data_IF_922575030108
#
_entry.id   IF_922575030108
#
_cell.length_a   1.000
_cell.length_b   1.000
_cell.length_c   1.000
_cell.angle_alpha   90.00
_cell.angle_beta   90.00
_cell.angle_gamma   90.00
#
_symmetry.space_group_name_H-M   'P 1'
#
loop_
_entity.id
_entity.type
_entity.pdbx_description
1 polymer ?
#
# COMPACT_ATOMS: atom_id res chain seq x y z
N UNK A 1 -40.44 7.30 -14.57
CA UNK A 1 -40.60 5.87 -14.34
C UNK A 1 -39.22 5.78 -13.68
N UNK A 2 -39.43 5.74 -12.10
CA UNK A 2 -38.74 5.93 -11.08
C UNK A 2 -38.49 4.24 -10.59
N UNK A 3 -37.19 4.03 -10.86
CA UNK A 3 -36.60 2.55 -10.34
C UNK A 3 -35.48 3.32 -9.71
N UNK A 4 -35.47 3.57 -8.24
CA UNK A 4 -34.47 3.60 -7.51
C UNK A 4 -33.35 2.76 -7.13
N UNK A 5 -32.40 4.07 -7.37
CA UNK A 5 -31.15 3.83 -6.54
C UNK A 5 -30.71 3.54 -5.53
N UNK A 6 -31.48 2.58 -4.57
CA UNK A 6 -31.30 2.10 -3.39
C UNK A 6 -31.01 0.74 -3.16
N UNK A 7 -30.70 0.24 -4.60
CA UNK A 7 -30.29 -1.43 -4.66
C UNK A 7 -28.70 -1.08 -4.75
N UNK A 8 -27.94 -0.30 -4.83
CA UNK A 8 -26.66 -0.91 -5.45
C UNK A 8 -26.23 -0.47 -4.07
N UNK A 9 -26.65 -0.53 -2.77
CA UNK A 9 -25.55 -0.59 -1.38
C UNK A 9 -26.57 -1.76 -0.93
N UNK A 10 -27.82 -2.55 -1.43
CA UNK A 10 -27.77 -3.38 -0.45
C UNK A 10 -26.59 -4.76 -0.31
N UNK A 11 -26.11 -4.83 0.66
CA UNK A 11 -25.48 -6.06 0.80
C UNK A 11 -23.67 -5.68 1.38
N UNK A 12 -23.51 -4.21 1.27
CA UNK A 12 -21.84 -4.10 1.51
C UNK A 12 -22.09 -4.33 3.56
N UNK A 13 -21.88 -4.64 3.73
CA UNK A 13 -21.25 -4.86 5.28
C UNK A 13 -20.62 -3.45 6.22
N UNK A 14 -20.43 -2.56 5.19
CA UNK A 14 -19.91 -1.42 5.67
C UNK A 14 -20.96 -0.37 6.37
N UNK A 15 -20.49 0.69 7.18
CA UNK A 15 -21.66 1.65 7.54
C UNK A 15 -22.65 1.64 6.54
N UNK A 16 -23.63 2.64 7.42
CA UNK A 16 -25.10 2.91 6.49
C UNK A 16 -24.62 4.01 5.24
N UNK A 17 -25.25 3.67 4.22
CA UNK A 17 -24.83 4.31 2.53
C UNK A 17 -25.19 5.77 3.22
N UNK A 18 -24.26 7.10 2.50
CA UNK A 18 -24.73 8.38 3.03
C UNK A 18 -26.27 8.66 2.57
N UNK A 19 -26.60 9.31 3.25
CA UNK A 19 -28.04 10.16 3.28
C UNK A 19 -28.14 10.88 2.25
N UNK A 20 -29.22 10.82 1.21
CA UNK A 20 -29.53 11.55 -0.09
C UNK A 20 -28.39 12.86 0.09
N UNK A 21 -29.34 13.65 1.28
CA UNK A 21 -28.70 15.05 1.35
C UNK A 21 -27.55 15.22 1.44
N UNK A 22 -26.62 14.30 2.06
CA UNK A 22 -25.13 14.36 2.01
C UNK A 22 -24.03 14.34 0.86
N UNK A 23 -24.63 12.82 -0.16
CA UNK A 23 -24.39 12.67 -1.27
C UNK A 23 -24.50 13.96 -2.47
N UNK A 24 -26.42 14.77 -1.82
CA UNK A 24 -26.50 15.99 -2.71
C UNK A 24 -25.32 16.93 -2.89
N UNK A 25 -25.16 17.15 -1.31
CA UNK A 25 -23.86 18.26 -1.29
C UNK A 25 -22.65 17.64 -1.75
N UNK A 26 -22.40 16.74 -1.73
CA UNK A 26 -20.85 16.42 -2.20
C UNK A 26 -20.94 16.30 -3.50
N UNK A 27 -21.91 15.96 -4.06
CA UNK A 27 -21.90 16.04 -5.73
C UNK A 27 -21.87 17.55 -6.08
N UNK A 28 -22.77 18.35 -5.55
CA UNK A 28 -23.09 19.89 -6.08
C UNK A 28 -21.50 20.22 -5.60
N UNK A 29 -20.84 20.33 -4.40
CA UNK A 29 -19.49 20.98 -4.02
C UNK A 29 -18.16 19.86 -5.14
N UNK A 30 -18.46 18.93 -6.04
CA UNK A 30 -17.96 18.41 -6.70
C UNK A 30 -17.97 19.35 -7.94
N UNK A 31 -19.09 19.41 -7.94
CA UNK A 31 -19.69 20.49 -9.83
C UNK A 31 -18.68 21.73 -9.44
N UNK A 32 -18.79 22.27 -8.19
CA UNK A 32 -18.12 23.58 -8.01
C UNK A 32 -16.76 23.62 -8.30
N UNK A 33 -16.15 22.37 -8.19
CA UNK A 33 -14.72 22.25 -7.93
C UNK A 33 -14.00 22.33 -9.70
N UNK A 34 -15.20 21.88 -10.11
CA UNK A 34 -14.92 21.43 -12.38
C UNK A 34 -14.60 22.83 -12.46
N UNK A 35 -15.30 23.86 -11.86
CA UNK A 35 -14.85 25.32 -12.21
C UNK A 35 -13.49 25.90 -11.83
N UNK A 36 -12.90 25.12 -11.02
CA UNK A 36 -11.81 25.94 -9.87
C UNK A 36 -10.63 25.73 -11.17
N UNK A 37 -9.18 26.32 -11.12
CA UNK A 37 -7.81 25.90 -11.36
C UNK A 37 -8.17 24.61 -10.85
N UNK A 38 -7.18 23.80 -11.93
CA UNK A 38 -6.55 22.26 -11.56
C UNK A 38 -5.72 22.69 -10.20
N UNK A 39 -5.09 22.94 -10.22
CA UNK A 39 -4.62 22.86 -8.72
C UNK A 39 -5.51 23.66 -7.17
N UNK A 40 -6.36 24.29 -7.45
CA UNK A 40 -7.21 24.66 -5.94
C UNK A 40 -7.70 23.43 -5.93
N UNK A 41 -8.54 22.58 -7.23
CA UNK A 41 -9.51 21.56 -7.28
C UNK A 41 -8.71 20.15 -6.19
N UNK A 42 -7.45 20.41 -6.38
CA UNK A 42 -6.56 18.93 -6.13
C UNK A 42 -6.19 19.07 -4.81
N UNK A 43 -6.00 20.71 -4.33
CA UNK A 43 -6.00 20.96 -2.85
C UNK A 43 -6.94 20.38 -2.22
N UNK A 44 -8.14 20.98 -2.86
CA UNK A 44 -9.58 20.59 -1.83
C UNK A 44 -9.66 18.78 -1.51
N UNK A 45 -9.65 18.75 -2.93
CA UNK A 45 -9.38 17.14 -2.93
C UNK A 45 -8.69 15.94 -1.78
N UNK A 46 -7.32 16.25 -1.60
CA UNK A 46 -6.55 16.11 -0.58
C UNK A 46 -7.52 15.75 0.80
N UNK A 47 -8.11 16.35 0.97
CA UNK A 47 -9.06 16.36 2.10
C UNK A 47 -10.13 15.08 2.22
N UNK A 48 -10.93 14.97 0.78
CA UNK A 48 -11.73 13.93 0.63
C UNK A 48 -11.36 12.53 0.53
N UNK A 49 -9.89 12.52 0.00
CA UNK A 49 -9.29 11.31 -0.74
C UNK A 49 -9.27 10.20 1.04
N UNK A 50 -9.21 9.54 0.33
CA UNK A 50 -8.81 7.98 1.33
C UNK A 50 -8.74 6.43 0.63
N UNK A 51 -9.66 6.26 -0.33
CA UNK A 51 -9.34 4.60 -1.43
C UNK A 51 -7.90 4.42 -1.54
N UNK A 52 -7.52 5.89 -2.10
CA UNK A 52 -5.82 5.70 -2.92
C UNK A 52 -5.43 5.26 -1.25
N UNK A 53 -5.33 5.83 -0.32
CA UNK A 53 -4.44 5.80 0.53
C UNK A 53 -4.48 4.39 1.45
N UNK A 54 -5.86 3.48 1.36
CA UNK A 54 -6.17 2.26 1.64
C UNK A 54 -4.91 1.70 0.83
N UNK A 55 -5.37 1.70 -0.65
CA UNK A 55 -4.51 0.77 -1.74
C UNK A 55 -2.78 1.16 -1.21
N UNK A 56 -2.56 2.48 -0.99
CA UNK A 56 -1.13 2.61 -0.25
C UNK A 56 -0.59 1.82 0.52
N UNK A 57 -1.79 1.87 1.67
CA UNK A 57 -1.23 1.26 3.03
C UNK A 57 -1.18 -0.74 2.68
N UNK A 58 -1.91 -1.08 1.68
CA UNK A 58 -1.64 -2.59 1.01
C UNK A 58 -0.40 -2.77 0.42
N UNK A 59 -0.30 -2.08 -0.38
CA UNK A 59 1.08 -2.09 -1.38
C UNK A 59 2.28 -1.62 -0.06
N UNK A 60 2.66 -1.06 0.68
CA UNK A 60 3.60 -1.01 0.96
C UNK A 60 3.80 -1.84 2.14
N UNK A 61 3.83 -3.33 1.69
CA UNK A 61 4.10 -4.36 2.26
C UNK A 61 5.30 -4.72 2.44
N UNK A 62 5.91 -6.03 3.51
CA UNK A 62 7.10 -6.95 3.54
C UNK A 62 7.78 -7.04 2.32
N UNK A 63 6.67 -7.59 0.81
CA UNK A 63 7.36 -7.94 -0.64
C UNK A 63 7.77 -6.75 -0.79
N UNK A 64 7.37 -5.59 -0.79
CA UNK A 64 7.93 -3.77 -1.36
C UNK A 64 9.17 -3.89 -0.74
N UNK A 65 9.16 -3.92 0.98
CA UNK A 65 10.06 -3.64 1.31
C UNK A 65 11.56 -4.33 1.21
N UNK A 66 10.87 -6.11 1.00
CA UNK A 66 12.52 -6.93 0.82
C UNK A 66 13.02 -6.35 -0.77
N UNK A 67 12.17 -6.60 -1.63
CA UNK A 67 12.43 -5.97 -3.19
C UNK A 67 13.07 -4.47 -3.50
N UNK A 68 13.00 -3.99 -2.56
CA UNK A 68 13.36 -2.31 -2.55
C UNK A 68 14.65 -2.25 -2.09
N UNK A 69 14.78 -2.90 -0.86
CA UNK A 69 16.36 -2.79 0.14
C UNK A 69 16.74 -3.67 -0.43
N UNK A 70 16.50 -4.55 -1.14
CA UNK A 70 17.59 -5.51 -2.11
C UNK A 70 17.67 -4.95 -3.17
N UNK A 71 17.11 -4.18 -4.17
CA UNK A 71 17.34 -3.15 -5.09
C UNK A 71 18.47 -2.43 -4.95
N UNK A 72 18.26 -1.38 -3.39
CA UNK A 72 19.28 -0.45 -3.27
C UNK A 72 20.30 -1.07 -3.33
N UNK A 73 20.89 -2.32 -2.20
CA UNK A 73 22.16 -2.82 -1.63
C UNK A 73 22.56 -4.01 -2.61
N UNK A 74 21.87 -4.03 -3.80
CA UNK A 74 22.79 -5.11 -4.55
C UNK A 74 23.21 -4.10 -6.09
N UNK A 75 22.31 -3.24 -6.50
CA UNK A 75 22.26 -2.73 -7.74
C UNK A 75 22.72 -1.19 -7.58
N UNK A 76 22.62 -0.65 -6.44
CA UNK A 76 22.92 0.90 -5.86
C UNK A 76 21.07 1.99 -6.45
N UNK A 77 21.57 2.66 -7.38
CA UNK A 77 20.39 3.39 -7.45
C UNK A 77 19.66 3.21 -8.83
N UNK A 78 20.35 2.09 -9.86
CA UNK A 78 20.19 1.74 -11.08
C UNK A 78 18.55 0.79 -11.53
N UNK A 79 18.03 0.29 -10.08
CA UNK A 79 16.78 -0.08 -10.41
C UNK A 79 15.45 1.14 -9.44
N UNK A 80 16.10 1.85 -9.30
CA UNK A 80 14.75 2.94 -9.10
C UNK A 80 13.62 3.24 -9.52
N UNK A 81 13.98 3.16 -11.06
CA UNK A 81 12.95 3.23 -12.35
C UNK A 81 11.95 2.20 -12.20
N UNK A 82 12.17 0.60 -11.63
CA UNK A 82 11.19 0.19 -10.94
C UNK A 82 9.84 0.21 -10.07
N UNK A 83 10.09 1.22 -9.46
CA UNK A 83 9.30 2.09 -8.42
C UNK A 83 8.46 2.58 -9.34
N UNK A 84 8.25 3.80 -9.61
CA UNK A 84 7.18 4.49 -10.42
C UNK A 84 6.57 3.73 -11.53
N UNK A 85 7.65 3.12 -12.74
CA UNK A 85 7.06 2.09 -13.42
C UNK A 85 6.06 0.66 -12.91
N UNK A 86 6.05 0.53 -11.96
CA UNK A 86 5.27 -0.60 -11.21
C UNK A 86 4.08 -0.32 -10.74
N UNK A 87 4.01 1.49 -10.03
CA UNK A 87 3.04 2.10 -9.65
C UNK A 87 2.41 2.87 -11.18
N UNK A 88 2.52 3.41 -12.33
CA UNK A 88 1.99 3.59 -13.05
C UNK A 88 1.13 2.51 -13.41
N UNK A 89 1.78 1.00 -13.76
CA UNK A 89 1.05 0.21 -14.09
C UNK A 89 0.02 -0.15 -13.17
N UNK A 90 0.36 0.03 -11.91
CA UNK A 90 -0.91 -0.22 -10.92
C UNK A 90 -2.04 1.00 -11.06
N UNK A 91 -1.66 2.10 -11.17
CA UNK A 91 -3.12 3.24 -11.10
C UNK A 91 -3.24 2.86 -11.99
N UNK A 92 -2.77 2.70 -13.24
CA UNK A 92 -3.87 1.99 -14.47
C UNK A 92 -4.86 0.86 -14.42
N UNK A 93 -4.11 -0.12 -13.64
CA UNK A 93 -5.43 -1.18 -13.43
C UNK A 93 -6.15 -0.69 -12.45
N UNK A 94 -5.79 0.23 -11.31
CA UNK A 94 -7.19 0.43 -10.52
C UNK A 94 -7.98 1.63 -11.14
N UNK A 95 -7.41 2.72 -12.14
CA UNK A 95 -8.22 3.58 -12.94
C UNK A 95 -9.22 2.96 -13.61
N UNK A 96 -8.74 1.77 -13.78
CA UNK A 96 -9.93 1.08 -14.83
C UNK A 96 -10.73 0.10 -14.36
N UNK A 97 -10.34 -0.51 -13.12
CA UNK A 97 -11.38 -0.77 -12.08
C UNK A 97 -12.57 0.22 -11.28
N UNK A 98 -11.97 1.35 -11.17
CA UNK A 98 -12.56 2.70 -10.49
C UNK A 98 -14.08 2.79 -11.73
N UNK A 99 -13.09 3.51 -12.93
CA UNK A 99 -14.22 3.60 -13.84
C UNK A 99 -15.38 2.58 -14.12
N UNK A 100 -15.12 1.55 -14.27
CA UNK A 100 -16.21 0.15 -13.80
C UNK A 100 -17.01 0.64 -12.82
N UNK A 101 -16.87 0.39 -11.66
CA UNK A 101 -17.53 0.40 -10.45
C UNK A 101 -18.21 1.53 -10.62
N UNK A 102 -17.27 2.77 -10.76
CA UNK A 102 -18.11 4.16 -10.21
C UNK A 102 -19.29 4.66 -11.83
N UNK A 103 -19.00 3.51 -12.79
CA UNK A 103 -20.03 3.89 -13.77
C UNK A 103 -21.37 3.13 -13.54
N UNK A 104 -21.09 1.89 -13.53
CA UNK A 104 -22.32 0.99 -12.84
C UNK A 104 -22.71 1.00 -11.21
N UNK A 105 -21.99 1.01 -10.39
CA UNK A 105 -22.76 1.10 -9.09
C UNK A 105 -22.60 -0.01 -8.48
N UNK A 106 -21.69 -1.09 -9.41
CA UNK A 106 -22.46 -2.66 -9.16
C UNK A 106 -20.92 -3.24 -8.75
N UNK A 107 -20.80 -4.21 -7.69
CA UNK A 107 -20.06 -4.81 -6.93
C UNK A 107 -19.24 -5.29 -7.80
N UNK A 108 -17.67 -5.61 -7.61
CA UNK A 108 -17.09 -6.12 -9.21
C UNK A 108 -17.34 -7.69 -9.02
N UNK A 109 -17.74 -8.02 -7.81
CA UNK A 109 -18.01 -9.95 -8.51
C UNK A 109 -19.37 -10.10 -9.03
N UNK A 110 -20.29 -8.91 -8.71
CA UNK A 110 -21.54 -9.27 -9.37
C UNK A 110 -21.38 -8.76 -10.59
N UNK A 111 -20.57 -8.10 -10.81
CA UNK A 111 -20.50 -7.08 -12.45
C UNK A 111 -19.59 -8.25 -13.29
N UNK A 112 -18.48 -9.05 -12.30
CA UNK A 112 -18.01 -9.75 -13.38
C UNK A 112 -18.94 -11.18 -13.55
N UNK A 113 -19.45 -11.74 -12.54
CA UNK A 113 -20.49 -12.54 -13.02
C UNK A 113 -21.89 -12.72 -13.97
N UNK A 114 -22.46 -11.12 -13.96
CA UNK A 114 -22.96 -10.72 -14.95
C UNK A 114 -22.15 -10.69 -16.55
N UNK A 115 -21.49 -10.31 -16.17
CA UNK A 115 -20.51 -10.10 -17.83
C UNK A 115 -19.36 -10.60 -18.18
N UNK A 116 -18.89 -11.34 -17.40
CA UNK A 116 -17.66 -12.78 -17.62
C UNK A 116 -18.41 -14.16 -17.67
N UNK A 117 -19.44 -13.85 -16.48
CA UNK A 117 -19.84 -15.67 -16.19
C UNK A 117 -19.39 -15.98 -14.78
N UNK A 118 -19.80 -17.21 -14.01
CA UNK A 118 -19.65 -17.09 -12.87
C UNK A 118 -18.22 -17.73 -12.40
N UNK A 119 -18.04 -18.75 -13.57
CA UNK A 119 -16.57 -19.29 -13.19
C UNK A 119 -15.11 -18.42 -12.90
N UNK A 120 -15.26 -17.20 -13.88
CA UNK A 120 -14.40 -15.68 -13.79
C UNK A 120 -14.67 -15.10 -12.51
N UNK A 121 -15.66 -14.82 -11.94
CA UNK A 121 -15.83 -14.42 -10.93
C UNK A 121 -15.64 -15.22 -9.57
N UNK A 122 -15.78 -16.43 -9.63
CA UNK A 122 -15.15 -17.65 -8.25
C UNK A 122 -13.94 -17.46 -8.81
N UNK A 123 -12.96 -17.32 -9.74
CA UNK A 123 -11.87 -17.46 -9.92
C UNK A 123 -11.08 -15.95 -9.56
N UNK A 124 -11.65 -15.15 -9.63
CA UNK A 124 -11.19 -13.65 -9.14
C UNK A 124 -11.15 -13.86 -7.90
N UNK A 125 -12.41 -13.81 -6.94
CA UNK A 125 -12.57 -13.94 -5.76
C UNK A 125 -11.76 -15.06 -4.86
N UNK A 126 -11.34 -16.15 -5.82
CA UNK A 126 -10.67 -17.04 -4.98
C UNK A 126 -9.32 -16.99 -4.95
N UNK A 127 -8.65 -16.74 -6.31
CA UNK A 127 -7.29 -15.61 -6.35
C UNK A 127 -7.48 -14.37 -5.58
N UNK A 128 -8.03 -13.63 -4.79
CA UNK A 128 -8.08 -12.39 -4.28
C UNK A 128 -7.66 -12.90 -2.98
N UNK A 129 -8.38 -14.24 -1.99
CA UNK A 129 -8.12 -14.33 -0.88
C UNK A 129 -6.95 -15.25 -0.90
N UNK A 130 -6.71 -16.25 -1.91
CA UNK A 130 -5.33 -17.01 -1.92
C UNK A 130 -4.40 -16.09 -2.15
N UNK A 131 -3.99 -14.96 -2.62
CA UNK A 131 -3.25 -14.10 -2.84
C UNK A 131 -3.27 -13.14 -1.47
N UNK A 132 -4.51 -13.06 -0.51
CA UNK A 132 -4.54 -12.43 0.97
C UNK A 132 -3.73 -13.37 1.83
N UNK A 133 -3.93 -14.98 1.49
CA UNK A 133 -3.41 -15.73 2.47
C UNK A 133 -1.87 -16.20 2.13
N UNK A 134 -1.30 -15.72 1.45
CA UNK A 134 0.19 -15.99 0.84
C UNK A 134 0.82 -14.88 1.13
N UNK A 135 0.05 -13.78 0.99
CA UNK A 135 1.16 -12.31 1.58
C UNK A 135 0.92 -12.02 3.45
N UNK A 136 -0.20 -12.65 3.93
CA UNK A 136 -0.25 -12.84 5.27
C UNK A 136 0.90 -13.29 5.89
N UNK A 137 1.56 -14.15 5.44
CA UNK A 137 3.03 -15.32 6.23
C UNK A 137 3.97 -14.41 5.85
N UNK A 138 4.23 -13.60 4.95
CA UNK A 138 5.30 -12.71 4.26
C UNK A 138 4.89 -11.29 5.35
N UNK A 139 3.93 -11.00 5.93
CA UNK A 139 3.75 -9.84 6.65
C UNK A 139 3.93 -10.11 7.96
N UNK A 140 3.51 -11.37 8.73
CA UNK A 140 3.33 -11.97 9.76
C UNK A 140 4.72 -12.24 10.33
N UNK A 141 5.34 -12.64 9.56
CA UNK A 141 7.00 -13.15 9.83
C UNK A 141 7.88 -11.95 9.60
N UNK A 142 7.75 -10.74 8.90
CA UNK A 142 8.36 -9.37 9.02
C UNK A 142 7.82 -9.24 10.29
N UNK A 143 6.41 -8.87 10.43
CA UNK A 143 6.69 -7.88 11.29
C UNK A 143 6.89 -8.15 12.83
N UNK A 144 6.49 -9.83 13.11
CA UNK A 144 7.29 -10.27 14.26
C UNK A 144 8.33 -10.55 14.38
N UNK A 145 9.18 -10.53 13.19
CA UNK A 145 10.79 -10.60 13.56
C UNK A 145 11.26 -8.78 13.74
N UNK A 146 10.72 -7.87 12.86
CA UNK A 146 10.97 -6.36 13.90
C UNK A 146 10.27 -6.70 15.19
N UNK A 147 9.41 -6.83 15.30
CA UNK A 147 9.14 -6.69 17.30
C UNK A 147 10.00 -7.23 17.86
N UNK A 148 10.37 -8.82 17.67
CA UNK A 148 11.42 -9.17 18.27
C UNK A 148 12.67 -8.18 18.24
N UNK A 149 13.31 -7.32 16.99
CA UNK A 149 14.40 -7.41 17.28
C UNK A 149 14.25 -5.43 17.92
N UNK A 150 13.45 -4.93 18.19
CA UNK A 150 12.91 -3.71 18.67
C UNK A 150 12.80 -3.93 19.98
N UNK A 151 12.22 -5.35 20.49
CA UNK A 151 11.91 -5.35 21.80
C UNK A 151 13.69 -6.50 22.85
N UNK A 152 14.46 -6.80 21.68
CA UNK A 152 16.10 -6.75 22.28
C UNK A 152 16.60 -5.87 22.03
N UNK A 153 16.23 -5.01 21.53
CA UNK A 153 17.08 -3.75 21.89
C UNK A 153 16.29 -2.89 23.01
N UNK A 154 15.44 -2.76 23.24
CA UNK A 154 14.79 -2.83 24.62
C UNK A 154 15.20 -3.00 26.12
N UNK A 155 15.95 -4.26 25.63
CA UNK A 155 16.26 -5.08 26.88
C UNK A 155 15.44 -6.44 27.20
N UNK A 156 13.95 -6.65 25.95
CA UNK A 156 13.30 -7.36 26.38
C UNK A 156 13.11 -8.58 25.52
N UNK A 157 13.35 -10.16 25.71
CA UNK A 157 13.28 -11.24 25.20
C UNK A 157 12.23 -11.91 25.03
N UNK A 158 10.99 -11.35 23.80
CA UNK A 158 9.38 -11.37 22.96
C UNK A 158 10.14 -12.72 22.25
N UNK A 159 9.32 -13.56 22.65
CA UNK A 159 9.39 -14.74 21.55
C UNK A 159 8.40 -14.58 20.20
N UNK A 160 8.90 -15.07 19.36
CA UNK A 160 7.99 -14.87 18.33
C UNK A 160 6.78 -15.07 17.89
N UNK A 161 6.26 -15.53 19.17
CA UNK A 161 4.81 -16.32 18.40
C UNK A 161 4.32 -15.07 19.85
N UNK A 162 4.27 -14.48 20.95
CA UNK A 162 3.99 -13.50 21.71
C UNK A 162 3.84 -11.69 20.60
N UNK A 163 4.99 -11.57 19.28
CA UNK A 163 5.11 -10.70 18.23
C UNK A 163 4.12 -10.77 17.58
N UNK A 164 3.69 -12.05 17.10
CA UNK A 164 2.74 -12.81 16.41
C UNK A 164 1.11 -12.45 16.70
N UNK A 165 0.94 -12.71 18.36
CA UNK A 165 -0.40 -12.71 18.80
C UNK A 165 -0.63 -11.16 18.75
N UNK A 166 0.52 -10.31 19.28
CA UNK A 166 0.27 -8.70 19.38
C UNK A 166 -0.02 -8.37 18.00
N UNK A 167 0.36 -8.71 17.27
CA UNK A 167 -0.38 -8.22 15.67
C UNK A 167 -1.43 -8.78 15.01
N UNK A 168 -1.74 -9.88 15.22
CA UNK A 168 -3.12 -10.66 15.48
C UNK A 168 -4.07 -9.67 15.99
N UNK A 169 -3.98 -9.47 17.25
CA UNK A 169 -4.99 -9.16 18.28
C UNK A 169 -5.05 -7.49 17.67
N UNK A 170 -4.20 -6.34 17.41
CA UNK A 170 -3.82 -5.44 16.68
C UNK A 170 -5.01 -5.59 15.28
N UNK A 171 -4.26 -6.28 14.23
CA UNK A 171 -5.04 -6.42 13.27
C UNK A 171 -6.99 -6.67 13.41
N UNK A 172 -6.99 -8.09 14.33
CA UNK A 172 -8.61 -7.81 14.14
C UNK A 172 -9.25 -6.69 14.74
N UNK A 173 -8.93 -6.13 16.00
CA UNK A 173 -9.39 -4.80 16.13
C UNK A 173 -9.94 -3.73 15.40
N UNK A 174 -8.64 -3.81 14.39
CA UNK A 174 -8.42 -2.80 13.11
C UNK A 174 -10.03 -3.44 12.16
N UNK A 175 -9.72 -4.50 12.07
CA UNK A 175 -10.22 -5.34 10.88
C UNK A 175 -12.04 -5.06 11.42
N UNK A 176 -12.26 -5.22 12.77
CA UNK A 176 -13.26 -5.01 12.87
C UNK A 176 -13.95 -3.99 13.08
N UNK A 177 -13.45 -2.70 13.62
CA UNK A 177 -13.21 -1.56 13.42
C UNK A 177 -14.11 -1.01 12.03
N UNK A 178 -13.32 -1.31 10.97
CA UNK A 178 -13.94 -0.92 9.48
C UNK A 178 -15.34 -1.34 9.08
N UNK A 179 -15.74 -0.26 8.46
CA UNK A 179 -17.01 -0.22 8.25
C UNK A 179 -18.44 -0.94 9.29
N UNK A 180 -17.58 -0.53 10.12
CA UNK A 180 -19.12 -0.38 11.36
C UNK A 180 -19.80 0.50 11.64
N UNK A 181 -19.37 1.55 11.46
CA UNK A 181 -19.99 3.10 11.68
C UNK A 181 -19.42 3.66 10.90
N UNK A 182 -19.94 5.15 9.94
CA UNK A 182 -19.01 6.13 9.19
C UNK A 182 -18.29 6.63 9.95
N UNK A 183 -18.12 6.51 11.03
CA UNK A 183 -17.30 7.38 12.21
C UNK A 183 -15.92 6.74 12.37
N UNK A 184 -15.77 5.48 12.43
CA UNK A 184 -14.90 4.48 12.59
C UNK A 184 -14.49 3.97 11.06
N UNK A 185 -15.12 4.42 10.11
CA UNK A 185 -14.24 3.97 9.14
C UNK A 185 -13.51 5.13 8.62
N UNK A 186 -14.13 6.58 8.65
CA UNK A 186 -13.38 8.31 8.74
C UNK A 186 -12.07 8.07 9.51
N UNK A 187 -12.40 7.31 10.66
CA UNK A 187 -11.41 7.07 11.30
C UNK A 187 -9.60 6.28 11.14
N UNK A 188 -10.74 5.30 10.57
CA UNK A 188 -9.16 4.26 10.17
C UNK A 188 -8.94 4.40 9.12
N UNK A 189 -9.73 5.07 8.05
CA UNK A 189 -8.91 5.82 6.76
C UNK A 189 -7.42 7.13 7.20
N UNK A 190 -8.01 7.72 8.08
CA UNK A 190 -7.46 9.19 8.88
C UNK A 190 -5.84 8.26 9.57
N UNK A 191 -6.33 7.43 10.15
CA UNK A 191 -5.23 6.59 10.68
C UNK A 191 -4.00 6.04 9.49
N UNK A 192 -4.67 5.10 8.63
CA UNK A 192 -3.93 4.89 7.50
C UNK A 192 -3.31 6.22 6.76
N UNK A 193 -4.00 7.25 6.89
CA UNK A 193 -3.30 8.55 5.69
C UNK A 193 -1.67 8.45 6.68
N UNK A 194 -2.19 8.71 8.57
CA UNK A 194 -1.20 8.83 8.96
C UNK A 194 0.25 8.13 8.61
N UNK A 195 -0.50 7.11 8.91
CA UNK A 195 0.44 5.73 8.73
C UNK A 195 1.23 5.39 7.71
N UNK A 196 0.62 5.72 6.64
CA UNK A 196 1.50 5.80 5.43
C UNK A 196 2.42 7.06 4.90
N UNK A 197 1.96 8.32 5.42
CA UNK A 197 2.95 9.18 5.49
C UNK A 197 4.08 8.98 6.99
N UNK A 198 3.53 8.34 7.86
CA UNK A 198 4.73 8.36 8.97
C UNK A 198 6.13 6.78 8.24
N UNK A 199 5.36 6.39 7.62
CA UNK A 199 6.05 5.19 6.78
C UNK A 199 7.62 5.90 5.58
N UNK A 200 6.60 6.86 5.34
CA UNK A 200 7.61 8.33 4.16
C UNK A 200 8.28 8.88 4.97
N UNK A 201 8.20 9.25 6.13
CA UNK A 201 8.61 10.24 7.02
C UNK A 201 9.47 9.30 8.21
N UNK A 202 9.88 8.15 8.16
CA UNK A 202 10.64 6.88 9.11
C UNK A 202 12.29 7.33 7.98
N UNK A 203 11.59 6.69 6.78
CA UNK A 203 12.50 6.42 5.45
C UNK A 203 13.36 7.61 5.48
N UNK A 204 12.43 8.79 4.97
CA UNK A 204 12.89 10.03 4.93
C UNK A 204 14.07 10.46 6.22
N UNK A 205 13.90 10.49 7.01
CA UNK A 205 14.83 10.41 8.06
C UNK A 205 15.87 9.56 8.43
N UNK A 206 16.09 8.46 7.74
CA UNK A 206 17.10 7.53 7.46
C UNK A 206 17.68 8.03 6.16
N UNK A 207 17.30 8.51 5.28
CA UNK A 207 17.96 9.30 3.81
C UNK A 207 18.70 10.69 4.03
N UNK A 208 17.81 11.23 5.42
CA UNK A 208 18.55 12.68 5.68
C UNK A 208 19.72 12.57 6.76
N UNK A 209 19.99 10.92 6.94
CA UNK A 209 20.71 10.81 7.77
C UNK A 209 22.07 10.23 7.23
N UNK A 210 21.72 9.51 5.72
CA UNK A 210 22.67 8.97 5.06
C UNK A 210 23.22 9.63 3.94
N UNK A 211 22.49 10.64 3.44
CA UNK A 211 22.54 11.72 2.33
C UNK A 211 22.22 10.72 0.91
N UNK A 212 22.68 11.75 0.17
CA UNK A 212 22.63 10.81 -1.07
C UNK A 212 24.44 10.87 -1.53
N UNK A 213 25.00 9.58 -2.47
CA UNK A 213 26.21 9.46 -2.43
C UNK A 213 26.37 10.06 -3.74
N UNK A 214 25.19 10.00 -4.80
CA UNK A 214 25.92 10.76 -5.99
C UNK A 214 24.30 11.61 -6.89
N UNK A 215 24.15 12.21 -6.53
CA UNK A 215 23.06 12.65 -7.29
C UNK A 215 22.68 12.58 -8.41
N UNK A 216 23.63 13.02 -9.50
CA UNK A 216 23.25 12.46 -11.14
C UNK A 216 23.51 10.85 -11.38
N UNK A 217 23.68 9.80 -10.07
CA UNK A 217 23.46 8.17 -10.45
C UNK A 217 22.49 8.47 -10.29
N UNK A 218 21.63 8.92 -9.01
CA UNK A 218 20.37 8.83 -8.72
C UNK A 218 19.19 8.95 -9.72
N UNK A 219 19.87 10.53 -10.16
CA UNK A 219 18.46 10.69 -11.44
C UNK A 219 18.65 9.90 -12.40
N UNK A 220 20.09 9.23 -12.82
CA UNK A 220 20.35 7.94 -14.06
C UNK A 220 19.58 6.71 -13.88
N UNK A 221 19.04 6.72 -12.78
CA UNK A 221 18.72 5.20 -12.12
C UNK A 221 17.47 5.17 -12.40
N UNK A 222 16.40 6.98 -12.62
CA UNK A 222 15.26 6.62 -13.55
C UNK A 222 15.26 6.20 -14.99
N UNK A 223 16.21 6.21 -15.75
CA UNK A 223 16.26 5.60 -17.03
C UNK A 223 16.43 4.03 -16.96
N UNK A 224 15.41 3.29 -17.45
CA UNK A 224 15.36 2.04 -17.55
C UNK A 224 16.55 1.43 -18.05
N UNK A 225 16.76 0.25 -16.78
CA UNK A 225 18.34 -0.58 -17.29
C UNK A 225 17.95 -1.62 -16.64
N UNK A 226 18.91 -3.09 -17.17
CA UNK A 226 19.10 -3.85 -16.71
C UNK A 226 20.78 -4.13 -16.22
N UNK A 227 21.18 -4.01 -15.33
CA UNK A 227 22.84 -4.03 -15.12
C UNK A 227 22.84 -5.38 -14.23
N UNK A 228 23.78 -5.95 -14.69
CA UNK A 228 24.62 -7.08 -14.37
C UNK A 228 24.86 -7.19 -13.04
N UNK A 229 24.33 -8.05 -12.25
CA UNK A 229 25.05 -8.58 -10.56
C UNK A 229 26.05 -8.73 -10.07
N UNK A 230 26.51 -8.84 -9.50
CA UNK A 230 27.71 -9.07 -8.49
C UNK A 230 27.18 -9.98 -7.51
N UNK A 231 25.77 -9.81 -7.04
CA UNK A 231 25.19 -10.70 -6.25
C UNK A 231 24.79 -12.23 -6.66
N UNK A 232 24.79 -12.18 -8.23
CA UNK A 232 24.35 -13.75 -8.56
C UNK A 232 22.89 -13.74 -8.69
N UNK A 233 22.04 -12.63 -8.74
CA UNK A 233 20.61 -12.58 -8.69
C UNK A 233 20.30 -11.84 -9.71
N UNK A 234 19.35 -11.71 -10.37
CA UNK A 234 19.43 -11.20 -12.12
C UNK A 234 18.71 -9.88 -11.64
N UNK A 235 18.72 -8.93 -12.48
CA UNK A 235 18.24 -7.53 -12.19
C UNK A 235 16.73 -7.31 -12.20
N UNK A 236 16.72 -8.44 -13.64
CA UNK A 236 15.36 -9.50 -14.30
C UNK A 236 14.45 -9.81 -13.07
N UNK A 237 14.87 -10.48 -12.21
CA UNK A 237 14.52 -10.71 -11.04
C UNK A 237 13.91 -9.83 -10.09
N UNK A 238 14.41 -8.87 -9.38
CA UNK A 238 13.72 -7.52 -9.07
C UNK A 238 13.01 -6.74 -9.47
N UNK A 239 12.94 -6.44 -10.68
CA UNK A 239 12.28 -6.03 -12.06
C UNK A 239 10.78 -6.87 -11.81
N UNK A 240 10.69 -7.83 -12.11
CA UNK A 240 9.42 -8.89 -11.79
C UNK A 240 8.92 -9.00 -10.59
N UNK A 241 9.73 -8.68 -9.15
CA UNK A 241 9.48 -9.25 -8.18
C UNK A 241 9.05 -7.98 -7.33
N UNK A 242 9.31 -6.48 -7.96
CA UNK A 242 8.58 -4.92 -7.84
C UNK A 242 7.60 -4.91 -8.50
N UNK A 243 7.74 -5.12 -9.80
CA UNK A 243 6.22 -4.96 -10.23
C UNK A 243 4.92 -5.78 -9.68
N UNK A 244 5.26 -7.29 -8.88
CA UNK A 244 4.49 -8.54 -8.46
C UNK A 244 4.27 -7.54 -7.31
N UNK A 245 4.87 -7.50 -6.28
CA UNK A 245 4.39 -6.58 -5.44
C UNK A 245 3.87 -5.27 -5.26
N UNK A 246 3.92 -4.36 -6.60
CA UNK A 246 2.60 -3.05 -6.50
C UNK A 246 1.17 -3.48 -6.77
N UNK A 247 1.17 -4.71 -7.06
CA UNK A 247 -0.66 -4.51 -7.30
C UNK A 247 -1.04 -6.25 -7.23
N UNK A 248 -2.16 -6.45 -6.29
CA UNK A 248 -2.04 -7.96 -6.25
C UNK A 248 -3.68 -8.00 -6.55
N UNK A 249 -4.13 -9.32 -7.11
CA UNK A 249 -5.54 -9.43 -6.99
C UNK A 249 -6.65 -8.89 -6.38
N UNK A 250 -6.11 -9.43 -4.65
CA UNK A 250 -7.12 -8.89 -3.26
C UNK A 250 -7.03 -7.57 -3.72
N UNK A 251 -6.18 -6.45 -3.82
CA UNK A 251 -6.37 -4.92 -3.70
C UNK A 251 -6.92 -4.50 -5.36
N UNK A 252 -7.09 -5.17 -6.25
CA UNK A 252 -8.04 -4.83 -7.29
C UNK A 252 -9.35 -5.36 -7.07
N UNK A 253 -9.80 -6.41 -5.92
CA UNK A 253 -11.19 -6.91 -5.69
C UNK A 253 -11.44 -5.92 -4.12
N UNK A 254 -10.35 -5.42 -3.48
CA UNK A 254 -10.72 -4.79 -2.19
C UNK A 254 -11.13 -3.21 -2.99
N UNK A 255 -10.41 -3.07 -3.91
CA UNK A 255 -10.64 -1.09 -4.13
C UNK A 255 -12.11 -0.47 -4.65
N UNK A 256 -12.53 -1.29 -5.10
CA UNK A 256 -13.87 -1.15 -5.93
C UNK A 256 -15.22 -0.69 -4.41
N UNK A 257 -15.01 -1.92 -3.31
CA UNK A 257 -15.79 -1.92 -2.34
C UNK A 257 -15.41 -0.47 -1.31
N UNK A 258 -14.13 -0.40 -1.45
CA UNK A 258 -13.54 1.27 -0.61
C UNK A 258 -14.48 2.12 -1.26
N UNK A 259 -14.34 2.25 -2.52
CA UNK A 259 -15.69 3.29 -2.84
C UNK A 259 -16.52 3.40 -2.96
N UNK A 260 -17.45 2.39 -3.41
CA UNK A 260 -18.88 2.33 -3.03
C UNK A 260 -19.03 2.09 -1.44
N UNK A 261 -18.26 2.00 -0.50
CA UNK A 261 -18.48 2.25 1.05
C UNK A 261 -18.42 3.66 1.37
N UNK A 262 -17.53 4.41 0.34
CA UNK A 262 -17.66 5.88 0.65
C UNK A 262 -19.45 6.51 -0.68
N UNK A 263 -20.10 5.94 -0.99
CA UNK A 263 -21.58 5.79 -1.52
C UNK A 263 -20.49 6.81 -2.85
N UNK A 264 -19.41 6.49 -3.51
CA UNK A 264 -18.90 7.07 -4.87
C UNK A 264 -19.63 6.99 -5.71
N UNK A 265 -19.80 7.64 -6.93
CA UNK A 265 -20.13 7.24 -7.96
C UNK A 265 -19.44 8.08 -9.59
N UNK A 266 -21.02 8.12 -10.46
CA UNK A 266 -20.19 8.80 -11.65
C UNK A 266 -19.78 10.04 -11.33
N UNK A 267 -20.33 10.80 -10.25
CA UNK A 267 -19.47 12.18 -10.14
C UNK A 267 -18.36 11.83 -9.55
N UNK A 268 -17.88 11.40 -9.03
CA UNK A 268 -16.54 10.82 -7.97
C UNK A 268 -15.04 10.94 -8.63
N UNK A 269 -15.28 10.62 -10.26
CA UNK A 269 -14.30 9.80 -11.00
C UNK A 269 -13.27 10.71 -10.98
N UNK A 270 -13.17 11.86 -10.99
CA UNK A 270 -12.09 12.79 -11.15
C UNK A 270 -11.71 12.60 -9.66
N UNK A 271 -12.30 13.34 -8.44
CA UNK A 271 -12.08 12.63 -7.24
C UNK A 271 -11.12 11.30 -7.19
N UNK A 272 -11.59 10.32 -7.27
CA UNK A 272 -10.87 9.12 -7.64
C UNK A 272 -9.42 8.65 -8.01
N UNK A 273 -9.14 9.12 -9.38
CA UNK A 273 -8.35 9.34 -10.08
C UNK A 273 -7.37 10.22 -8.91
N UNK A 274 -7.83 11.12 -8.70
CA UNK A 274 -6.83 11.88 -7.86
C UNK A 274 -6.59 11.45 -6.69
N UNK A 275 -7.37 10.82 -6.17
CA UNK A 275 -7.06 10.10 -4.89
C UNK A 275 -6.13 8.86 -4.92
N UNK A 276 -6.37 8.19 -6.29
CA UNK A 276 -4.80 7.02 -6.62
C UNK A 276 -3.69 7.91 -6.71
N UNK A 277 -3.59 9.32 -7.58
CA UNK A 277 -2.26 9.55 -7.33
C UNK A 277 -1.42 10.29 -6.14
N UNK A 278 -2.47 11.01 -5.49
CA UNK A 278 -2.07 11.47 -4.26
C UNK A 278 -1.58 10.80 -3.14
N UNK A 279 -3.02 9.58 -2.73
CA UNK A 279 -3.08 8.53 -2.07
C UNK A 279 -2.45 7.19 -1.88
N UNK A 280 -2.02 6.70 -3.34
CA UNK A 280 -1.23 5.80 -3.82
C UNK A 280 -0.09 6.14 -4.46
N UNK A 281 0.11 6.77 -5.39
CA UNK A 281 1.15 6.86 -6.31
C UNK A 281 2.33 7.67 -5.80
N UNK A 282 2.08 8.72 -4.98
CA UNK A 282 3.36 9.44 -4.59
C UNK A 282 3.65 9.33 -2.93
N UNK A 283 2.89 8.33 -2.19
CA UNK A 283 3.16 7.92 -0.94
C UNK A 283 4.35 6.68 -1.24
N UNK A 284 3.79 6.03 -2.54
CA UNK A 284 4.59 4.45 -2.87
C UNK A 284 5.89 4.61 -3.22
N UNK A 285 5.89 5.70 -4.15
CA UNK A 285 7.05 6.09 -4.99
C UNK A 285 8.46 6.71 -3.59
N UNK A 286 7.94 8.02 -2.54
CA UNK A 286 8.75 7.79 -1.67
C UNK A 286 9.16 7.26 -0.91
N UNK A 287 8.13 6.26 -0.66
CA UNK A 287 8.97 5.37 0.60
C UNK A 287 9.66 4.14 -0.04
N UNK A 288 9.48 3.94 -1.55
CA UNK A 288 9.94 3.03 -1.84
C UNK A 288 11.78 3.34 -2.52
N UNK A 289 11.38 4.77 -2.89
CA UNK A 289 12.81 5.16 -3.38
C UNK A 289 13.54 5.70 -2.32
N UNK A 290 13.08 6.38 -1.56
CA UNK A 290 13.64 6.42 0.28
C UNK A 290 14.62 5.34 0.62
N UNK A 291 13.87 3.87 0.28
CA UNK A 291 14.34 2.83 0.66
C UNK A 291 15.52 2.14 -0.37
N UNK A 292 15.19 1.90 -1.51
CA UNK A 292 16.55 2.54 -2.30
C UNK A 292 17.61 3.51 -2.03
N UNK A 293 17.31 4.08 -1.65
CA UNK A 293 18.43 5.79 -1.59
C UNK A 293 19.45 5.06 -0.35
N UNK A 294 18.69 4.55 0.85
CA UNK A 294 19.21 4.39 1.79
C UNK A 294 20.12 2.90 1.65
N UNK A 295 19.47 1.92 1.29
CA UNK A 295 20.32 0.49 1.49
C UNK A 295 21.77 0.82 0.66
N UNK A 296 21.54 1.70 -0.96
CA UNK A 296 22.52 1.86 -1.88
C UNK A 296 23.46 2.82 -1.18
N UNK A 297 23.28 3.68 -0.63
CA UNK A 297 24.51 4.42 0.31
C UNK A 297 25.37 3.81 1.54
N UNK A 298 24.25 2.47 2.14
CA UNK A 298 24.65 2.00 3.29
C UNK A 298 25.65 0.54 2.78
N UNK A 299 25.08 0.10 1.77
CA UNK A 299 26.06 -1.34 1.16
C UNK A 299 26.19 -1.14 0.00
N UNK A 300 25.70 -0.31 -1.42
CA UNK A 300 26.69 -0.34 -2.21
C UNK A 300 27.70 1.13 -2.90
N UNK A 301 27.23 1.77 -1.99
CA UNK A 301 28.35 2.26 -1.99
C UNK A 301 29.15 2.94 -0.67
N UNK A 302 28.48 2.10 0.38
CA UNK A 302 28.88 3.23 1.82
C UNK A 302 29.95 1.49 2.52
N UNK A 303 30.36 0.91 1.33
CA UNK A 303 31.72 0.02 1.42
C UNK A 303 31.41 -1.43 2.26
N UNK A 304 30.13 -1.34 3.23
CA UNK A 304 29.33 -2.67 3.34
C UNK A 304 29.41 -4.15 2.98
N UNK A 305 30.07 -4.60 2.43
CA UNK A 305 30.27 -6.23 1.72
C UNK A 305 28.73 -6.37 1.62
N UNK A 306 27.76 -6.72 0.70
CA UNK A 306 26.65 -7.54 0.60
C UNK A 306 27.16 -8.70 -0.61
N UNK A 307 26.91 -9.70 0.29
CA UNK A 307 26.82 -11.07 -0.88
C UNK A 307 25.94 -11.58 -0.84
N UNK A 308 25.11 -11.23 0.04
CA UNK A 308 23.60 -11.96 -0.23
C UNK A 308 22.73 -12.41 -0.99
N UNK A 309 21.76 -13.14 -1.52
CA UNK A 309 20.90 -13.20 -2.22
C UNK A 309 19.27 -12.56 -2.20
N UNK A 310 19.54 -12.29 -0.70
CA UNK A 310 18.04 -11.18 0.01
C UNK A 310 18.94 -10.55 0.88
N UNK A 311 18.16 -9.38 1.02
CA UNK A 311 18.59 -8.58 2.07
C UNK A 311 17.00 -8.40 2.82
N UNK A 312 16.84 -8.74 4.23
CA UNK A 312 15.84 -8.85 5.34
C UNK A 312 16.06 -8.00 5.52
N UNK A 313 14.34 -6.82 5.84
CA UNK A 313 14.26 -5.55 6.60
C UNK A 313 15.07 -5.25 8.08
N UNK A 314 15.13 -6.68 9.11
CA UNK A 314 15.77 -6.50 10.19
C UNK A 314 17.44 -6.58 10.19
N UNK A 315 17.95 -7.12 9.16
CA UNK A 315 19.40 -7.28 8.61
C UNK A 315 20.08 -5.68 8.40
N UNK A 316 19.29 -5.21 7.20
CA UNK A 316 19.20 -3.62 6.90
C UNK A 316 19.48 -2.68 7.92
N UNK A 317 17.99 -2.65 9.11
CA UNK A 317 18.41 -2.09 9.94
C UNK A 317 19.67 -2.18 11.11
N UNK A 318 20.10 -3.30 11.31
CA UNK A 318 21.25 -3.48 12.32
C UNK A 318 22.56 -2.45 11.47
N UNK A 319 22.34 -2.78 10.06
CA UNK A 319 23.33 -2.41 9.47
C UNK A 319 23.55 -0.77 9.55
N UNK A 320 22.29 0.11 9.23
CA UNK A 320 21.94 1.01 9.27
C UNK A 320 22.42 1.77 11.00
N UNK A 321 22.18 0.98 12.16
CA UNK A 321 22.33 1.32 13.29
C UNK A 321 24.14 1.12 13.47
N UNK A 322 25.00 1.14 12.56
CA UNK A 322 25.99 1.00 12.95
C UNK A 322 26.63 2.28 12.20
N UNK A 323 25.89 2.60 11.06
CA UNK A 323 26.04 3.39 10.06
C UNK A 323 25.51 4.81 10.64
N UNK A 324 24.46 4.60 11.08
CA UNK A 324 23.54 6.34 11.30
C UNK A 324 22.89 6.58 12.97
N UNK A 325 23.39 5.46 13.53
CA UNK A 325 23.21 5.31 14.99
C UNK A 325 21.94 4.16 15.26
N UNK A 326 21.97 4.08 16.36
CA UNK A 326 20.77 2.95 16.75
C UNK A 326 19.13 3.51 16.76
N UNK A 327 19.46 5.07 16.93
CA UNK A 327 17.76 5.57 17.22
C UNK A 327 16.97 5.99 15.79
N UNK A 328 17.86 6.22 14.88
CA UNK A 328 17.41 6.50 13.35
C UNK A 328 17.55 5.34 12.59
N UNK A 329 18.83 4.35 12.29
CA UNK A 329 19.13 3.42 11.63
C UNK A 329 18.12 2.25 12.39
N UNK A 330 18.38 1.90 13.60
CA UNK A 330 17.20 0.78 14.01
C UNK A 330 15.82 1.15 14.51
N UNK A 331 15.69 1.68 15.23
CA UNK A 331 14.16 1.81 16.07
C UNK A 331 13.65 2.64 14.64
N UNK A 332 13.60 3.81 14.23
CA UNK A 332 12.66 4.29 13.19
C UNK A 332 12.71 3.80 12.19
N UNK A 333 13.76 3.20 11.86
CA UNK A 333 13.34 2.29 10.29
C UNK A 333 12.52 0.93 10.75
N UNK A 334 12.84 0.58 11.92
CA UNK A 334 11.80 -1.00 12.34
C UNK A 334 10.47 -0.37 12.68
N UNK A 335 10.56 0.75 13.20
CA UNK A 335 9.04 1.66 12.83
C UNK A 335 8.10 1.83 11.60
N UNK A 336 9.09 1.91 10.54
CA UNK A 336 8.34 2.09 9.26
C UNK A 336 8.16 0.69 8.32
N UNK A 337 9.25 -0.37 8.55
CA UNK A 337 8.78 -1.57 8.45
C UNK A 337 7.27 -1.96 9.31
N UNK A 338 7.29 -2.00 10.58
CA UNK A 338 6.31 -2.17 11.62
C UNK A 338 4.94 -1.83 10.69
N UNK A 339 5.14 -0.77 10.62
CA UNK A 339 3.79 0.12 10.02
C UNK A 339 2.95 -0.50 8.44
N UNK A 340 4.01 -0.98 7.74
CA UNK A 340 4.14 -1.42 6.23
C UNK A 340 3.83 -2.89 6.88
N UNK A 341 4.49 -3.54 7.53
CA UNK A 341 3.26 -5.00 7.70
C UNK A 341 2.21 -5.10 8.89
N UNK A 342 1.90 -4.22 9.35
CA UNK A 342 0.72 -4.16 10.38
C UNK A 342 -0.46 -3.30 9.17
N UNK A 343 -0.35 -2.67 8.43
CA UNK A 343 -1.25 -2.06 7.43
C UNK A 343 -1.80 -3.02 6.39
N UNK A 344 -0.89 -4.01 6.28
CA UNK A 344 -0.94 -4.95 5.09
C UNK A 344 -1.93 -6.03 5.55
N UNK A 345 -1.47 -6.65 7.07
CA UNK A 345 -2.33 -7.39 7.56
C UNK A 345 -3.54 -6.91 7.84
N UNK A 346 -4.07 -5.65 8.48
CA UNK A 346 -5.30 -5.42 8.47
C UNK A 346 -6.05 -5.42 7.39
N UNK A 347 -5.34 -4.67 6.26
CA UNK A 347 -6.16 -4.62 4.56
C UNK A 347 -6.51 -6.07 3.96
N UNK A 348 -5.61 -7.07 4.17
CA UNK A 348 -5.71 -8.15 3.84
C UNK A 348 -6.81 -9.15 4.66
N UNK A 349 -7.39 -8.71 5.91
CA UNK A 349 -7.91 -9.47 6.58
C UNK A 349 -9.38 -8.92 6.03
N UNK A 350 -9.86 -7.38 5.98
CA UNK A 350 -10.59 -6.86 5.37
C UNK A 350 -11.03 -7.87 3.81
N UNK A 351 -9.78 -7.35 3.18
CA UNK A 351 -10.19 -7.90 2.28
C UNK A 351 -11.30 -9.26 1.90
N UNK A 352 -10.03 -10.48 2.63
CA UNK A 352 -11.17 -11.55 2.67
C UNK A 352 -12.40 -11.95 3.57
N UNK A 353 -12.99 -10.53 4.34
CA UNK A 353 -14.01 -10.18 5.13
C UNK A 353 -15.44 -9.94 3.56
N UNK A 354 -14.99 -8.90 2.91
CA UNK A 354 -15.39 -8.61 1.90
C UNK A 354 -15.42 -10.02 0.69
N UNK A 355 -14.81 -10.66 0.77
CA UNK A 355 -15.01 -11.94 -0.40
C UNK A 355 -15.86 -12.57 0.75
N UNK A 356 -15.69 -13.79 1.70
CA UNK A 356 -16.76 -14.03 2.09
C UNK A 356 -18.30 -13.72 2.49
N UNK A 357 -18.50 -12.21 2.50
CA UNK A 357 -19.52 -11.63 2.21
C UNK A 357 -20.12 -11.10 1.05
N UNK A 358 -19.54 -11.65 -0.10
CA UNK A 358 -19.48 -11.41 -1.43
C UNK A 358 -20.30 -13.30 -1.73
N UNK A 359 -19.80 -14.25 -1.24
CA UNK A 359 -19.67 -15.25 -1.85
C UNK A 359 -20.38 -16.52 -0.67
N UNK A 360 -20.83 -15.60 0.53
CA UNK A 360 -21.96 -16.82 1.85
C UNK A 360 -22.86 -15.48 1.60
#
# INVERSE_FOLDING_TARGET
MNQSSSETFEGLPSADPPDRETLARETAWLQAQESLPAWRSWVSFLQKGGPGYLQSALTLGGGTAATMLFAGAAFGYRLIWVAPLSMILGVVMFSAVAHQTLSTGKRPFLAMKEHAGPVFAWAFAGGAVFSSIIWHFAQYSLGAAVLEDMGAAAGFALPRWICGGILLGSAVVWALAYGRSRKLLAWFEGSLKVLVWGIVGCFGLVVLRTGIHDPMALLAGFIPSLPESESGVSALTVVVGGLAAAVGANMLFLYPYSLLARGWGRAHRRLARFDLFAGMFLPYLLATGLMVIATANTFHYGGVEFSGKNLSPVEASKVLAGTIGPVIGRLVFNLGILGMALSSIILQMVCCGFVAMEVF
#
